data_IF_756136683371
#
_entry.id   IF_756136683371
#
_cell.length_a   1.000
_cell.length_b   1.000
_cell.length_c   1.000
_cell.angle_alpha   90.00
_cell.angle_beta   90.00
_cell.angle_gamma   90.00
#
_symmetry.space_group_name_H-M   'P 1'
#
loop_
_entity.id
_entity.type
_entity.pdbx_description
1 polymer ?
#
# COMPACT_ATOMS: atom_id res chain seq x y z
N UNK A 1 -26.44 -17.50 13.44
CA UNK A 1 -25.74 -17.38 12.99
C UNK A 1 -24.14 -18.54 13.74
N UNK A 2 -23.68 -19.35 13.15
CA UNK A 2 -22.57 -20.39 13.38
C UNK A 2 -21.43 -19.91 13.68
N UNK A 3 -20.70 -19.74 14.89
CA UNK A 3 -19.50 -19.23 15.27
C UNK A 3 -18.42 -19.50 14.43
N UNK A 4 -18.40 -20.94 14.05
CA UNK A 4 -17.35 -21.23 13.14
C UNK A 4 -17.20 -20.44 12.26
N UNK A 5 -18.33 -20.03 11.11
CA UNK A 5 -18.59 -19.68 9.89
C UNK A 5 -17.83 -17.95 10.11
N UNK A 6 -18.38 -17.26 11.44
CA UNK A 6 -17.07 -15.61 11.13
C UNK A 6 -16.22 -16.00 11.64
N UNK A 7 -15.70 -16.98 12.61
CA UNK A 7 -14.56 -17.46 12.83
C UNK A 7 -13.21 -17.00 11.54
N UNK A 8 -14.02 -18.24 10.63
CA UNK A 8 -13.34 -18.56 9.40
C UNK A 8 -13.12 -17.41 8.41
N UNK A 9 -14.41 -16.65 8.53
CA UNK A 9 -14.48 -15.65 7.23
C UNK A 9 -13.22 -14.27 8.33
N UNK A 10 -13.48 -14.08 9.31
CA UNK A 10 -12.06 -13.26 10.02
C UNK A 10 -10.95 -14.37 9.63
N UNK A 11 -10.65 -15.03 9.72
CA UNK A 11 -9.42 -15.62 9.28
C UNK A 11 -8.68 -15.88 8.07
N UNK A 12 -10.00 -15.49 7.09
CA UNK A 12 -9.60 -15.66 5.77
C UNK A 12 -8.93 -14.25 5.55
N UNK A 13 -10.19 -13.26 5.99
CA UNK A 13 -9.74 -12.34 5.76
C UNK A 13 -8.52 -11.10 6.43
N UNK A 14 -7.86 -11.61 7.35
CA UNK A 14 -6.55 -11.57 8.12
C UNK A 14 -5.24 -12.04 7.38
N UNK A 15 -5.70 -13.87 6.73
CA UNK A 15 -4.91 -14.34 6.17
C UNK A 15 -4.70 -13.69 4.80
N UNK A 16 -5.66 -12.95 3.99
CA UNK A 16 -5.76 -12.48 2.68
C UNK A 16 -5.08 -10.51 3.04
N UNK A 17 -5.51 -9.91 4.40
CA UNK A 17 -5.08 -8.95 4.18
C UNK A 17 -3.52 -8.93 4.64
N UNK A 18 -2.68 -10.12 5.82
CA UNK A 18 -1.63 -9.50 6.07
C UNK A 18 -0.61 -10.14 5.17
N UNK A 19 -1.19 -10.89 4.36
CA UNK A 19 -0.12 -12.30 3.10
C UNK A 19 -0.12 -10.88 1.97
N UNK A 20 -1.20 -10.30 1.59
CA UNK A 20 -1.41 -9.13 0.54
C UNK A 20 -0.39 -7.99 0.94
N UNK A 21 -0.48 -7.88 2.25
CA UNK A 21 0.45 -6.69 3.05
C UNK A 21 2.05 -6.91 2.69
N UNK A 22 2.64 -8.54 2.95
CA UNK A 22 3.89 -9.04 3.08
C UNK A 22 4.68 -8.89 1.48
N UNK A 23 3.52 -9.54 0.69
CA UNK A 23 3.46 -9.40 -0.92
C UNK A 23 4.01 -8.10 -1.10
N UNK A 24 3.04 -7.43 -0.91
CA UNK A 24 3.55 -5.86 -1.71
C UNK A 24 4.55 -5.18 -1.09
N UNK A 25 5.58 -5.37 0.17
CA UNK A 25 6.60 -4.80 0.73
C UNK A 25 7.46 -5.65 -0.18
N UNK A 26 7.65 -7.09 -0.08
CA UNK A 26 8.53 -8.14 -1.06
C UNK A 26 8.85 -7.47 -2.38
N UNK A 27 7.51 -7.54 -2.91
CA UNK A 27 8.05 -6.72 -4.88
C UNK A 27 7.80 -5.28 -4.45
N UNK A 28 7.76 -4.52 -3.74
CA UNK A 28 8.15 -3.56 -3.71
C UNK A 28 9.25 -3.13 -4.04
N UNK A 29 9.44 -2.09 -5.45
CA UNK A 29 10.91 -1.95 -6.06
C UNK A 29 11.33 -0.03 -5.64
N UNK A 30 11.78 0.55 -5.12
CA UNK A 30 12.08 1.74 -4.73
C UNK A 30 12.55 2.23 -5.98
N UNK A 31 13.20 1.45 -6.48
CA UNK A 31 13.78 2.08 -8.07
C UNK A 31 13.11 2.83 -9.09
N UNK A 32 11.43 2.04 -8.96
CA UNK A 32 10.23 2.48 -9.61
C UNK A 32 9.79 3.42 -9.37
N UNK A 33 9.85 3.80 -8.53
CA UNK A 33 8.79 5.23 -7.63
C UNK A 33 9.68 6.50 -7.87
N UNK A 34 9.28 7.36 -8.66
CA UNK A 34 9.80 8.84 -8.58
C UNK A 34 9.85 8.97 -7.08
N UNK A 35 10.96 9.77 -6.87
CA UNK A 35 11.28 10.04 -5.32
C UNK A 35 10.62 11.25 -5.19
N UNK A 36 9.38 11.42 -4.06
CA UNK A 36 8.92 12.42 -3.61
C UNK A 36 9.21 13.88 -3.73
N UNK A 37 10.72 13.72 -3.62
CA UNK A 37 11.43 15.18 -3.61
C UNK A 37 11.94 15.46 -4.60
N UNK A 38 11.31 15.04 -5.73
CA UNK A 38 11.68 15.51 -7.65
C UNK A 38 10.77 16.50 -8.11
N UNK A 39 9.95 17.79 -6.96
CA UNK A 39 9.52 18.59 -7.46
C UNK A 39 10.51 19.71 -7.89
N UNK A 40 10.84 19.58 -9.46
CA UNK A 40 11.69 20.34 -10.06
C UNK A 40 11.29 21.80 -9.35
N UNK A 41 12.20 22.87 -9.41
CA UNK A 41 12.25 24.65 -8.82
C UNK A 41 10.88 25.11 -9.73
N UNK A 42 11.00 24.60 -11.14
CA UNK A 42 9.78 24.67 -12.01
C UNK A 42 8.76 24.59 -11.83
N UNK A 43 8.31 23.21 -11.10
CA UNK A 43 6.76 22.76 -10.63
C UNK A 43 6.42 23.82 -9.41
N UNK A 44 7.73 24.28 -8.30
CA UNK A 44 7.42 24.86 -7.40
C UNK A 44 7.01 26.52 -7.27
N UNK A 45 8.13 26.85 -8.77
CA UNK A 45 7.78 28.80 -8.87
C UNK A 45 6.04 28.62 -9.38
N UNK A 46 5.74 27.86 -9.93
CA UNK A 46 4.32 27.88 -10.72
C UNK A 46 3.03 27.61 -9.44
N UNK A 47 3.28 26.88 -8.77
CA UNK A 47 2.37 26.66 -7.89
C UNK A 47 2.32 27.68 -6.74
N UNK A 48 2.97 28.72 -6.50
CA UNK A 48 3.36 29.85 -5.89
C UNK A 48 2.85 31.36 -6.65
N UNK A 49 3.15 31.40 -8.37
CA UNK A 49 3.00 32.10 -9.27
C UNK A 49 1.23 32.45 -9.04
#
# INVERSE_FOLDING_TARGET
MNKTKTLLLIAAFVTLTLGSFIWFIVTWDPAKEQPIGQLTPAQIERAIA
#
